data_IF_450476626000
#
_entry.id   IF_450476626000
#
_cell.length_a   1.000
_cell.length_b   1.000
_cell.length_c   1.000
_cell.angle_alpha   90.00
_cell.angle_beta   90.00
_cell.angle_gamma   90.00
#
_symmetry.space_group_name_H-M   'P 1'
#
loop_
_entity.id
_entity.type
_entity.pdbx_description
1 polymer ?
#
# COMPACT_ATOMS: atom_id res chain seq x y z
N UNK A 1 -10.16 -30.29 -23.52
CA UNK A 1 -9.60 -30.14 -22.25
C UNK A 1 -10.46 -31.12 -21.64
N UNK A 2 -9.77 -31.67 -20.39
CA UNK A 2 -10.66 -32.28 -19.69
C UNK A 2 -11.34 -31.48 -18.49
N UNK A 3 -12.42 -31.66 -17.31
CA UNK A 3 -12.61 -31.06 -16.39
C UNK A 3 -11.36 -31.05 -15.69
N UNK A 4 -10.53 -31.69 -14.90
CA UNK A 4 -9.58 -31.33 -14.45
C UNK A 4 -8.36 -30.50 -14.92
N UNK A 5 -8.35 -30.41 -16.18
CA UNK A 5 -7.65 -29.16 -16.84
C UNK A 5 -8.32 -27.90 -16.85
N UNK A 6 -9.39 -27.87 -16.56
CA UNK A 6 -10.50 -26.38 -16.55
C UNK A 6 -9.83 -26.14 -15.63
N UNK A 7 -10.24 -26.98 -14.01
CA UNK A 7 -10.03 -26.53 -13.10
C UNK A 7 -8.83 -26.07 -12.41
N UNK A 8 -7.70 -26.87 -13.08
CA UNK A 8 -6.45 -26.61 -13.14
C UNK A 8 -5.94 -25.42 -13.62
N UNK A 9 -6.88 -24.70 -14.88
CA UNK A 9 -6.74 -23.90 -15.14
C UNK A 9 -7.36 -22.45 -14.76
N UNK A 10 -8.41 -22.50 -13.98
CA UNK A 10 -9.11 -21.78 -12.77
C UNK A 10 -7.69 -21.38 -11.45
N UNK A 11 -7.10 -22.23 -10.95
CA UNK A 11 -6.28 -22.12 -10.14
C UNK A 11 -5.53 -21.67 -10.91
N UNK A 12 -4.79 -21.65 -11.65
CA UNK A 12 -4.02 -20.65 -12.43
C UNK A 12 -4.10 -19.18 -12.25
N UNK A 13 -5.32 -19.05 -12.82
CA UNK A 13 -5.79 -17.77 -12.82
C UNK A 13 -5.74 -17.06 -11.43
N UNK A 14 -6.48 -18.16 -10.80
CA UNK A 14 -6.27 -17.20 -9.31
C UNK A 14 -4.95 -16.99 -8.36
N UNK A 15 -3.84 -17.73 -8.66
CA UNK A 15 -2.08 -17.72 -8.73
C UNK A 15 -1.75 -16.20 -9.22
N UNK A 16 -2.53 -15.77 -10.29
CA UNK A 16 -1.98 -14.54 -10.97
C UNK A 16 -2.35 -13.35 -10.23
N UNK A 17 -3.98 -13.65 -9.96
CA UNK A 17 -4.13 -12.50 -9.31
C UNK A 17 -4.22 -12.40 -8.02
N UNK A 18 -3.70 -13.34 -6.99
CA UNK A 18 -2.46 -13.09 -5.58
C UNK A 18 -1.40 -12.41 -6.12
N UNK A 19 -0.72 -13.24 -6.85
CA UNK A 19 1.02 -12.64 -7.25
C UNK A 19 0.82 -11.09 -7.85
N UNK A 20 -0.11 -10.83 -8.83
CA UNK A 20 -0.89 -9.34 -8.94
C UNK A 20 -1.07 -8.46 -7.31
N UNK A 21 -2.10 -9.00 -6.65
CA UNK A 21 -2.40 -8.29 -5.26
C UNK A 21 -0.98 -8.39 -4.15
N UNK A 22 -0.29 -9.30 -3.89
CA UNK A 22 0.84 -9.56 -3.51
C UNK A 22 2.01 -7.98 -4.32
N UNK A 23 2.40 -7.83 -5.57
CA UNK A 23 2.71 -6.59 -5.97
C UNK A 23 1.76 -5.63 -5.52
N UNK A 24 0.73 -5.11 -5.54
CA UNK A 24 0.16 -4.39 -4.90
C UNK A 24 0.59 -3.95 -3.39
N UNK A 25 0.53 -4.72 -2.50
CA UNK A 25 0.46 -4.72 -1.31
C UNK A 25 2.35 -3.89 -0.80
N UNK A 26 3.20 -4.78 -1.57
CA UNK A 26 4.63 -4.39 -2.02
C UNK A 26 4.92 -3.21 -2.05
N UNK A 27 3.96 -2.42 -3.49
CA UNK A 27 4.12 -0.87 -3.55
C UNK A 27 3.55 0.03 -2.49
N UNK A 28 2.69 -0.19 -1.88
CA UNK A 28 1.65 0.37 -1.12
C UNK A 28 2.75 0.40 0.28
N UNK A 29 3.18 -0.73 0.83
CA UNK A 29 3.80 -1.06 1.63
C UNK A 29 5.26 0.05 1.65
N UNK A 30 6.09 0.08 0.43
CA UNK A 30 7.35 0.94 -0.38
C UNK A 30 6.35 2.32 0.09
N UNK A 31 5.44 2.35 -0.54
CA UNK A 31 4.63 4.49 -0.41
C UNK A 31 4.55 4.35 1.04
N UNK A 32 3.89 3.60 1.89
CA UNK A 32 3.79 3.87 3.60
C UNK A 32 5.30 4.33 4.44
N UNK A 33 5.90 3.45 3.85
CA UNK A 33 7.27 3.77 4.59
C UNK A 33 7.95 4.62 3.99
N UNK A 34 8.29 5.10 2.78
CA UNK A 34 8.60 6.26 2.45
C UNK A 34 7.96 7.98 2.76
N UNK A 35 6.38 7.69 3.01
CA UNK A 35 5.48 8.35 3.88
C UNK A 35 5.59 8.78 5.28
N UNK A 36 6.65 7.66 5.86
CA UNK A 36 6.78 7.74 7.40
C UNK A 36 7.86 8.53 7.14
N UNK A 37 8.58 8.05 6.65
CA UNK A 37 10.22 9.01 6.64
C UNK A 37 10.33 10.41 6.02
N UNK A 38 9.10 10.68 5.35
CA UNK A 38 8.40 12.03 5.21
C UNK A 38 8.14 12.85 6.20
N UNK A 39 7.03 11.85 6.97
CA UNK A 39 6.55 12.71 8.06
C UNK A 39 7.42 12.95 9.40
N UNK A 40 8.27 12.10 9.83
CA UNK A 40 9.58 12.52 10.73
C UNK A 40 10.32 13.82 10.09
N UNK A 41 10.86 13.74 8.91
CA UNK A 41 11.18 14.91 8.70
C UNK A 41 10.39 16.09 8.79
N UNK A 42 9.43 16.17 8.68
CA UNK A 42 8.38 17.36 8.48
C UNK A 42 7.89 17.34 10.13
N UNK A 43 8.06 16.70 11.18
CA UNK A 43 7.82 16.91 12.39
C UNK A 43 9.14 16.81 13.22
N UNK A 44 10.59 16.98 12.44
CA UNK A 44 11.89 17.36 12.95
C UNK A 44 11.81 18.87 12.19
N UNK A 45 11.42 19.24 11.67
CA UNK A 45 11.30 20.47 10.88
C UNK A 45 10.46 21.31 11.81
N UNK A 46 9.23 20.72 12.07
CA UNK A 46 8.23 21.78 13.37
C UNK A 46 8.89 21.80 14.29
N UNK A 47 9.46 21.00 14.78
CA UNK A 47 10.26 21.22 16.75
C UNK A 47 12.09 22.02 16.19
N UNK A 48 12.47 22.29 14.87
CA UNK A 48 13.39 23.44 14.58
C UNK A 48 12.82 24.69 14.75
N UNK A 49 11.64 24.67 13.73
CA UNK A 49 11.06 25.89 13.36
C UNK A 49 10.85 26.33 14.95
N UNK A 50 10.48 26.06 15.87
CA UNK A 50 9.98 26.88 17.30
C UNK A 50 10.98 27.28 18.05
N UNK A 51 12.20 27.52 17.39
CA UNK A 51 13.22 28.16 18.01
C UNK A 51 14.09 28.97 17.30
N UNK A 52 13.58 29.41 15.92
CA UNK A 52 14.57 30.22 14.92
C UNK A 52 13.68 31.23 13.73
N UNK A 53 14.07 32.49 13.57
CA UNK A 53 13.53 32.98 13.04
C UNK A 53 14.07 33.55 11.77
N UNK A 54 15.06 32.43 11.69
CA UNK A 54 15.54 31.86 9.88
C UNK A 54 15.81 30.74 9.15
N UNK A 55 14.53 30.21 9.55
CA UNK A 55 14.53 28.89 9.57
C UNK A 55 13.61 28.38 8.35
N UNK A 56 12.92 29.35 7.36
CA UNK A 56 11.74 29.07 6.63
C UNK A 56 12.15 28.35 5.69
N UNK A 57 13.77 28.32 4.54
CA UNK A 57 14.17 28.24 3.91
C UNK A 57 14.82 26.69 3.93
N UNK A 58 15.71 26.79 5.15
CA UNK A 58 16.33 25.56 5.67
C UNK A 58 15.40 24.28 5.41
N UNK A 59 14.10 24.48 6.45
CA UNK A 59 13.28 23.87 6.63
C UNK A 59 12.82 23.40 5.41
N UNK A 60 12.25 24.17 4.28
CA UNK A 60 12.09 23.51 3.25
C UNK A 60 12.96 22.25 2.20
N UNK A 61 14.36 22.90 1.81
CA UNK A 61 15.44 22.39 1.61
C UNK A 61 15.36 21.00 2.26
N UNK A 62 15.16 20.72 3.83
CA UNK A 62 15.62 19.31 4.52
C UNK A 62 14.16 18.33 4.06
N UNK A 63 13.05 19.25 3.80
CA UNK A 63 11.90 17.94 4.18
C UNK A 63 11.84 18.00 1.97
N UNK A 64 12.49 18.89 1.05
CA UNK A 64 12.79 18.39 -0.35
C UNK A 64 13.11 16.91 -0.16
N UNK A 65 14.68 16.95 0.27
CA UNK A 65 15.59 15.78 0.38
C UNK A 65 14.59 14.33 0.32
N UNK A 66 13.74 14.22 1.40
CA UNK A 66 12.87 13.18 1.78
C UNK A 66 11.86 12.78 0.58
N UNK A 67 11.17 13.75 0.21
CA UNK A 67 9.80 13.84 -0.48
C UNK A 67 10.24 13.19 -2.10
N UNK A 68 11.07 12.88 -2.74
CA UNK A 68 11.73 12.51 -3.96
C UNK A 68 11.00 11.16 -4.24
N UNK A 69 11.09 10.46 -2.82
CA UNK A 69 10.65 9.07 -3.65
C UNK A 69 9.13 8.53 -3.08
N UNK A 70 8.09 9.82 -2.97
CA UNK A 70 7.09 9.61 -2.75
C UNK A 70 6.52 10.35 -3.18
N UNK A 71 5.04 10.30 -4.16
CA UNK A 71 4.06 11.00 -5.05
C UNK A 71 3.42 12.02 -4.08
N UNK A 72 2.50 11.43 -3.41
CA UNK A 72 2.50 12.10 -2.53
C UNK A 72 3.00 12.96 -1.01
N UNK A 73 4.05 12.51 -1.05
CA UNK A 73 4.47 13.62 -0.10
C UNK A 73 5.45 15.03 -1.46
N UNK A 74 5.67 14.53 -2.38
CA UNK A 74 6.08 15.77 -3.59
C UNK A 74 4.44 16.91 -3.34
N UNK A 75 3.46 15.80 -3.66
CA UNK A 75 2.00 17.03 -3.29
C UNK A 75 1.97 17.43 -1.81
N UNK A 76 2.14 17.17 -1.08
CA UNK A 76 2.54 17.53 0.80
C UNK A 76 3.07 18.74 0.67
N UNK A 77 4.72 18.16 -0.08
CA UNK A 77 5.49 19.20 -0.13
C UNK A 77 5.38 20.78 -0.63
N UNK A 78 4.75 20.41 -1.80
CA UNK A 78 4.20 21.75 -2.24
C UNK A 78 3.28 22.81 -1.92
N UNK A 79 2.54 21.61 -1.33
CA UNK A 79 1.06 22.56 -0.23
C UNK A 79 2.02 23.00 0.67
N UNK A 80 2.63 22.68 1.24
CA UNK A 80 3.93 23.44 2.80
C UNK A 80 4.62 24.35 1.75
N UNK A 81 4.70 24.23 0.89
CA UNK A 81 5.86 25.70 0.79
C UNK A 81 5.06 26.79 0.21
N UNK A 82 3.85 26.51 -0.53
CA UNK A 82 3.01 27.36 -0.91
C UNK A 82 2.64 28.13 0.28
N UNK A 83 2.19 27.37 1.52
CA UNK A 83 1.65 28.13 2.59
C UNK A 83 2.68 28.60 3.32
N UNK A 84 3.61 28.42 3.73
CA UNK A 84 4.69 28.51 3.98
C UNK A 84 5.15 29.74 3.58
N UNK A 85 5.30 30.35 1.95
CA UNK A 85 5.87 31.37 1.79
C UNK A 85 4.70 32.17 1.72
N UNK A 86 3.11 32.42 2.01
CA UNK A 86 2.29 33.34 2.65
C UNK A 86 1.84 33.32 3.98
N UNK A 87 2.60 32.68 4.89
CA UNK A 87 1.95 33.46 6.43
C UNK A 87 3.29 33.44 7.03
N UNK A 88 2.94 34.36 8.11
CA UNK A 88 3.72 34.55 8.87
C UNK A 88 4.37 33.59 9.64
N UNK A 89 5.83 33.97 10.54
CA UNK A 89 6.55 32.52 11.57
C UNK A 89 5.50 31.79 12.55
N UNK A 90 4.21 32.99 13.42
CA UNK A 90 3.78 32.62 14.41
C UNK A 90 2.44 31.37 14.00
N UNK A 91 2.09 31.33 12.37
CA UNK A 91 1.15 30.50 11.69
C UNK A 91 2.00 29.39 11.53
N UNK A 92 3.14 29.25 11.23
CA UNK A 92 3.68 27.65 11.06
C UNK A 92 4.01 26.84 11.59
N UNK A 93 4.05 26.48 13.28
CA UNK A 93 3.56 25.45 13.09
C UNK A 93 2.19 24.87 13.28
N UNK A 94 0.74 25.59 13.13
CA UNK A 94 -0.55 25.22 12.45
C UNK A 94 0.00 24.58 11.27
N UNK A 95 0.47 25.08 10.49
CA UNK A 95 0.45 24.59 9.13
C UNK A 95 1.10 23.26 8.76
N UNK A 96 2.08 22.92 9.86
CA UNK A 96 3.18 21.60 9.98
C UNK A 96 1.93 20.43 10.86
N UNK A 97 0.96 20.69 11.59
CA UNK A 97 0.56 20.46 12.56
C UNK A 97 -0.70 19.59 11.80
N UNK A 98 -1.33 20.69 10.54
CA UNK A 98 -2.01 20.36 9.76
C UNK A 98 -1.50 19.26 8.58
N UNK A 99 -0.41 19.53 8.11
CA UNK A 99 0.51 18.68 6.92
C UNK A 99 0.74 17.42 7.92
N UNK A 100 0.92 17.36 8.84
CA UNK A 100 0.96 15.79 9.32
C UNK A 100 -0.29 14.92 9.96
N UNK A 101 -1.39 15.92 10.11
CA UNK A 101 -2.61 14.82 9.90
C UNK A 101 -2.72 14.96 8.65
N UNK A 102 -2.93 15.30 7.30
CA UNK A 102 -3.04 15.35 6.24
C UNK A 102 -2.15 13.81 5.91
N UNK A 103 -0.66 13.76 6.35
CA UNK A 103 0.21 12.45 6.21
C UNK A 103 -0.47 11.56 7.02
N UNK A 104 -1.11 11.54 8.10
CA UNK A 104 -1.46 10.37 9.16
C UNK A 104 -3.05 9.69 8.16
N UNK A 105 -3.84 10.63 7.50
CA UNK A 105 -4.72 10.31 7.29
C UNK A 105 -4.52 8.58 5.59
N UNK A 106 -3.40 9.72 5.37
CA UNK A 106 -2.59 9.11 3.87
C UNK A 106 -2.22 7.61 4.59
N UNK A 107 -1.48 7.73 5.30
CA UNK A 107 -0.86 6.53 5.79
C UNK A 107 -2.14 5.45 6.42
N UNK A 108 -3.38 5.79 6.91
CA UNK A 108 -4.34 4.96 7.37
C UNK A 108 -4.84 4.54 5.90
N UNK A 109 -5.14 5.83 4.77
CA UNK A 109 -5.58 4.64 3.94
C UNK A 109 -4.51 3.85 2.98
N UNK A 110 -3.27 4.16 3.45
CA UNK A 110 -2.38 2.40 2.82
C UNK A 110 -2.58 1.43 3.31
N UNK A 111 -2.82 1.84 4.70
CA UNK A 111 -3.20 0.59 5.07
C UNK A 111 -4.34 -0.40 4.98
N UNK A 112 -5.11 0.70 4.93
CA UNK A 112 -6.66 -0.18 4.20
C UNK A 112 -6.66 -1.16 3.01
N UNK A 113 -5.93 -0.01 2.12
CA UNK A 113 -5.58 -0.44 0.74
C UNK A 113 -4.86 -1.78 1.05
N UNK A 114 -3.88 -2.28 1.89
CA UNK A 114 -3.15 -3.05 2.28
C UNK A 114 -4.17 -4.62 2.82
N UNK A 115 -5.04 -4.15 4.28
CA UNK A 115 -5.79 -4.91 4.36
C UNK A 115 -6.70 -5.41 3.59
N UNK A 116 -7.60 -4.52 2.30
CA UNK A 116 -8.26 -5.29 1.55
C UNK A 116 -7.78 -6.14 0.11
N UNK A 117 -6.61 -5.61 0.19
CA UNK A 117 -5.80 -6.78 -1.02
C UNK A 117 -5.35 -8.27 -0.26
N UNK A 118 -5.39 -8.21 1.10
CA UNK A 118 -4.77 -9.41 1.72
C UNK A 118 -6.47 -9.87 2.07
N UNK A 119 -7.05 -9.21 1.82
CA UNK A 119 -8.61 -10.32 1.89
C UNK A 119 -8.99 -10.34 0.93
N UNK A 120 -8.76 -10.23 -0.50
CA UNK A 120 -8.67 -10.48 -1.51
C UNK A 120 -7.93 -12.04 -1.96
N UNK A 121 -6.96 -11.73 -1.06
CA UNK A 121 -5.15 -12.69 -1.53
C UNK A 121 -6.51 -14.11 -0.35
N UNK A 122 -6.74 -14.22 0.63
CA UNK A 122 -7.82 -15.33 1.52
C UNK A 122 -9.21 -15.77 0.39
N UNK A 123 -9.05 -14.70 0.02
CA UNK A 123 -10.28 -14.91 -0.64
C UNK A 123 -10.05 -16.55 -1.48
N UNK A 124 -9.44 -15.63 -2.77
CA UNK A 124 -8.45 -16.18 -4.15
C UNK A 124 -8.14 -17.40 -3.22
N UNK A 125 -7.12 -17.76 -2.08
CA UNK A 125 -6.69 -18.81 -1.50
C UNK A 125 -8.25 -20.01 -1.39
N UNK A 126 -8.87 -19.43 -0.22
CA UNK A 126 -10.08 -20.33 -0.31
C UNK A 126 -10.94 -21.16 -1.80
N UNK A 127 -10.82 -20.58 -2.61
CA UNK A 127 -11.57 -20.90 -3.97
C UNK A 127 -10.33 -21.79 -4.62
N UNK A 128 -8.72 -21.48 -4.56
CA UNK A 128 -8.28 -22.36 -4.91
C UNK A 128 -8.02 -23.48 -4.00
N UNK A 129 -8.19 -23.26 -2.92
CA UNK A 129 -8.98 -24.99 -1.79
C UNK A 129 -10.40 -25.56 -1.96
N UNK A 130 -10.86 -25.05 -2.96
CA UNK A 130 -12.25 -25.93 -3.39
C UNK A 130 -11.99 -26.11 -4.73
N UNK A 131 -11.38 -25.44 -5.45
CA UNK A 131 -11.27 -26.25 -6.50
C UNK A 131 -10.31 -27.66 -6.74
N UNK A 132 -9.12 -27.29 -5.37
CA UNK A 132 -8.34 -28.82 -5.35
C UNK A 132 -8.98 -29.99 -4.62
N UNK A 133 -9.93 -29.16 -4.07
CA UNK A 133 -11.40 -30.62 -3.73
C UNK A 133 -11.86 -31.11 -4.60
N UNK A 134 -12.37 -30.28 -5.43
CA UNK A 134 -13.13 -31.04 -6.79
C UNK A 134 -12.10 -31.65 -7.73
N UNK A 135 -11.33 -31.12 -8.14
CA UNK A 135 -10.26 -32.17 -8.54
C UNK A 135 -9.82 -33.14 -7.95
N UNK A 136 -9.75 -33.50 -6.91
CA UNK A 136 -9.72 -34.76 -5.73
C UNK A 136 -10.94 -35.31 -6.40
N UNK A 137 -11.94 -35.24 -6.07
CA UNK A 137 -13.41 -35.49 -5.95
C UNK A 137 -13.65 -36.37 -7.94
N UNK A 138 -13.02 -35.56 -8.50
CA UNK A 138 -13.16 -36.05 -9.96
C UNK A 138 -11.98 -36.82 -10.54
N UNK A 139 -10.78 -36.74 -9.90
CA UNK A 139 -9.70 -37.66 -9.91
C UNK A 139 -10.20 -38.99 -9.33
N UNK A 140 -10.78 -39.23 -7.78
CA UNK A 140 -11.42 -40.13 -7.36
C UNK A 140 -12.73 -40.83 -7.95
N UNK A 141 -13.55 -40.17 -8.72
CA UNK A 141 -14.82 -40.35 -9.51
C UNK A 141 -14.09 -41.72 -11.23
N UNK A 142 -12.85 -40.21 -11.58
CA UNK A 142 -12.30 -41.38 -12.66
C UNK A 142 -11.44 -42.81 -12.31
N UNK A 143 -10.98 -43.09 -11.13
CA UNK A 143 -10.40 -44.05 -10.34
C UNK A 143 -11.55 -44.94 -10.27
N UNK A 144 -12.56 -44.82 -9.79
CA UNK A 144 -13.44 -45.50 -9.52
C UNK A 144 -14.54 -46.00 -10.35
N UNK A 145 -14.79 -45.15 -11.80
CA UNK A 145 -15.13 -45.62 -13.39
C UNK A 145 -13.70 -46.79 -13.94
N UNK A 146 -12.76 -46.37 -13.83
CA UNK A 146 -11.55 -47.34 -14.50
C UNK A 146 -11.74 -48.80 -13.49
N UNK A 147 -11.92 -48.62 -12.39
CA UNK A 147 -11.72 -50.28 -11.41
C UNK A 147 -12.95 -50.80 -12.13
N UNK A 148 -14.34 -49.97 -12.43
CA UNK A 148 -15.68 -51.11 -12.88
C UNK A 148 -15.61 -51.35 -14.50
N UNK A 149 -14.56 -51.04 -14.72
CA UNK A 149 -13.89 -51.51 -16.77
C UNK A 149 -13.52 -52.48 -16.47
N UNK A 150 -13.06 -53.53 -15.27
CA UNK A 150 -12.40 -54.88 -15.39
C UNK A 150 -13.17 -55.47 -15.16
#
# INVERSE_FOLDING_TARGET
>A
MSAVDMLRHKQLQYDQKISNAEAKIRNLEDDYDSLVLFKHQVQKSQDEAGSLNSAKSGILDRVADVKANNLVAQKYYKSMKDVLSSIGIKLMPMAFSAMVARIDAQLRSYQKKVAEYERDIDDYNRRIRDLDNQIAMLQAAEAAVKGLDI
#
